data_IF_792069542250
#
_entry.id   IF_792069542250
#
_cell.length_a   1.000
_cell.length_b   1.000
_cell.length_c   1.000
_cell.angle_alpha   90.00
_cell.angle_beta   90.00
_cell.angle_gamma   90.00
#
_symmetry.space_group_name_H-M   'P 1'
#
loop_
_entity.id
_entity.type
_entity.pdbx_description
1 polymer ?
#
# COMPACT_ATOMS: atom_id res chain seq x y z
N UNK A 1 37.85 -21.68 -23.15
CA UNK A 1 36.61 -21.53 -22.47
C UNK A 1 36.02 -22.71 -23.46
N UNK A 2 35.74 -24.03 -22.88
CA UNK A 2 34.45 -24.57 -23.86
C UNK A 2 33.05 -24.24 -23.94
N UNK A 3 32.22 -24.10 -24.97
CA UNK A 3 30.93 -24.30 -25.09
C UNK A 3 30.37 -24.60 -23.83
N UNK A 4 30.39 -25.52 -23.28
CA UNK A 4 29.84 -25.81 -22.21
C UNK A 4 29.87 -24.99 -20.75
N UNK A 5 31.52 -25.06 -20.45
CA UNK A 5 31.56 -23.97 -19.89
C UNK A 5 31.34 -22.67 -19.63
N UNK A 6 30.77 -22.01 -21.12
CA UNK A 6 30.65 -21.11 -21.01
C UNK A 6 28.34 -20.69 -20.65
N UNK A 7 28.25 -21.44 -21.31
CA UNK A 7 26.81 -21.99 -20.87
C UNK A 7 26.42 -22.12 -19.50
N UNK A 8 27.30 -22.71 -18.68
CA UNK A 8 27.43 -23.33 -17.27
C UNK A 8 27.17 -22.11 -16.31
N UNK A 9 28.47 -20.86 -17.65
CA UNK A 9 28.36 -19.85 -16.42
C UNK A 9 26.93 -18.80 -16.61
N UNK A 10 26.36 -18.91 -17.43
CA UNK A 10 25.36 -18.08 -17.91
C UNK A 10 23.98 -18.74 -16.65
N UNK A 11 24.24 -20.27 -17.07
CA UNK A 11 23.12 -21.13 -16.56
C UNK A 11 23.19 -20.15 -14.50
N UNK A 12 24.44 -20.16 -13.86
CA UNK A 12 24.63 -19.63 -12.92
C UNK A 12 24.00 -18.18 -12.27
N UNK A 13 24.33 -17.44 -13.75
CA UNK A 13 24.50 -15.94 -13.66
C UNK A 13 22.99 -15.91 -13.09
N UNK A 14 21.90 -16.35 -14.12
CA UNK A 14 20.02 -16.37 -14.13
C UNK A 14 20.23 -17.00 -12.92
N UNK A 15 20.39 -18.14 -12.14
CA UNK A 15 19.95 -18.87 -11.32
C UNK A 15 20.58 -17.54 -9.74
N UNK A 16 21.65 -16.85 -9.99
CA UNK A 16 21.75 -15.80 -9.20
C UNK A 16 20.63 -14.56 -8.81
N UNK A 17 20.04 -13.87 -10.62
CA UNK A 17 19.37 -13.28 -10.51
C UNK A 17 18.26 -13.70 -10.64
N UNK A 18 17.50 -15.14 -10.25
CA UNK A 18 16.09 -15.53 -10.21
C UNK A 18 15.89 -15.50 -8.46
N UNK A 19 16.96 -15.74 -7.55
CA UNK A 19 17.33 -15.54 -6.43
C UNK A 19 16.90 -14.45 -5.30
N UNK A 20 17.80 -13.29 -6.34
CA UNK A 20 18.06 -12.33 -6.03
C UNK A 20 16.51 -11.30 -6.37
N UNK A 21 15.65 -11.52 -7.33
CA UNK A 21 14.53 -10.93 -7.67
C UNK A 21 13.20 -11.82 -7.12
N UNK A 22 13.39 -12.53 -6.89
CA UNK A 22 12.31 -13.40 -5.87
C UNK A 22 12.35 -13.21 -4.46
N UNK A 23 13.43 -12.82 -4.01
CA UNK A 23 13.77 -11.88 -2.82
C UNK A 23 13.31 -10.58 -2.42
N UNK A 24 13.42 -9.78 -3.57
CA UNK A 24 12.49 -8.30 -3.59
C UNK A 24 11.68 -8.57 -3.84
N UNK A 25 10.74 -9.95 -4.50
CA UNK A 25 9.36 -9.47 -4.87
C UNK A 25 8.80 -9.70 -3.61
N UNK A 26 9.44 -10.69 -2.42
CA UNK A 26 8.77 -11.39 -1.66
C UNK A 26 8.79 -10.12 -0.32
N UNK A 27 9.40 -8.85 -0.89
CA UNK A 27 9.40 -7.91 0.22
C UNK A 27 9.30 -6.66 -0.08
N UNK A 28 8.36 -6.90 -1.19
CA UNK A 28 7.35 -5.79 -1.69
C UNK A 28 6.23 -6.39 -1.54
N UNK A 29 5.74 -7.43 -1.53
CA UNK A 29 4.61 -8.41 -1.39
C UNK A 29 4.15 -8.66 0.41
N UNK A 30 5.36 -8.63 1.53
CA UNK A 30 5.04 -7.93 2.50
C UNK A 30 4.53 -6.30 2.86
N UNK A 31 5.11 -5.77 2.00
CA UNK A 31 5.16 -4.24 1.80
C UNK A 31 3.46 -4.11 2.04
N UNK A 32 3.09 -4.66 0.65
CA UNK A 32 1.56 -4.71 0.38
C UNK A 32 1.06 -4.83 1.68
N UNK A 33 1.27 -6.62 2.14
CA UNK A 33 0.16 -7.06 3.26
C UNK A 33 0.40 -6.01 4.62
N UNK A 34 1.56 -5.03 4.69
CA UNK A 34 1.11 -3.87 6.04
C UNK A 34 0.33 -3.25 5.36
N UNK A 35 0.32 -2.32 4.14
CA UNK A 35 -0.54 -1.49 3.97
C UNK A 35 -1.82 -1.59 3.94
N UNK A 36 -2.09 -2.81 3.32
CA UNK A 36 -4.00 -3.52 3.34
C UNK A 36 -4.26 -3.39 4.81
N UNK A 37 -3.45 -3.66 5.81
CA UNK A 37 -3.87 -3.93 7.35
C UNK A 37 -4.12 -2.33 8.05
N UNK A 38 -3.34 -1.68 7.04
CA UNK A 38 -2.92 -0.11 7.99
C UNK A 38 -4.03 0.89 7.10
N UNK A 39 -4.76 0.27 5.96
CA UNK A 39 -5.61 0.92 5.50
C UNK A 39 -6.77 0.56 5.83
N UNK A 40 -6.96 -0.66 6.61
CA UNK A 40 -8.86 -1.42 6.96
C UNK A 40 -8.17 -0.65 8.25
N UNK A 41 -7.52 -0.58 8.76
CA UNK A 41 -7.65 0.04 10.52
C UNK A 41 -7.61 1.52 10.32
N UNK A 42 -7.03 2.22 9.48
CA UNK A 42 -7.10 3.76 8.76
C UNK A 42 -8.60 3.86 8.44
N UNK A 43 -9.49 2.61 7.89
CA UNK A 43 -10.86 3.11 7.01
C UNK A 43 -11.69 3.12 8.49
N UNK A 44 -11.46 1.95 9.28
CA UNK A 44 -12.33 1.83 10.68
C UNK A 44 -12.04 3.23 11.63
N UNK A 45 -11.00 3.90 11.37
CA UNK A 45 -10.99 4.77 12.61
C UNK A 45 -11.44 6.29 11.72
N UNK A 46 -11.85 6.35 10.62
CA UNK A 46 -12.46 7.19 9.89
C UNK A 46 -13.96 7.17 9.73
N UNK A 47 -14.32 5.62 9.83
CA UNK A 47 -15.73 5.80 9.98
C UNK A 47 -16.14 5.98 11.59
N UNK A 48 -15.44 5.64 12.45
CA UNK A 48 -15.69 5.66 14.25
C UNK A 48 -15.85 6.99 14.54
N UNK A 49 -14.59 8.03 13.44
CA UNK A 49 -15.21 9.14 13.76
C UNK A 49 -16.15 10.13 13.23
N UNK A 50 -16.33 9.64 11.78
CA UNK A 50 -17.40 9.97 11.83
C UNK A 50 -18.92 9.36 12.22
N UNK A 51 -19.04 8.56 12.83
CA UNK A 51 -20.44 8.38 14.00
C UNK A 51 -19.75 8.96 15.15
N UNK A 52 -18.87 8.67 15.66
CA UNK A 52 -18.76 9.21 17.23
C UNK A 52 -18.49 10.83 17.50
N UNK A 53 -17.89 11.24 16.28
CA UNK A 53 -17.52 13.06 16.71
C UNK A 53 -18.66 14.00 15.88
N UNK A 54 -19.01 13.60 14.66
CA UNK A 54 -18.93 14.31 13.15
C UNK A 54 -20.67 14.18 13.52
N UNK A 55 -21.31 13.25 13.62
CA UNK A 55 -22.71 12.91 13.46
C UNK A 55 -23.75 13.12 15.01
N UNK A 56 -22.46 13.12 16.19
CA UNK A 56 -23.04 13.73 17.69
C UNK A 56 -22.49 15.26 17.54
N UNK A 57 -21.89 15.98 17.36
CA UNK A 57 -21.56 17.46 16.95
C UNK A 57 -23.39 17.39 15.72
N UNK A 58 -23.43 16.93 14.85
CA UNK A 58 -24.72 17.39 14.22
C UNK A 58 -25.96 17.75 15.10
N UNK A 59 -25.85 16.62 15.64
CA UNK A 59 -26.83 16.44 16.71
C UNK A 59 -27.55 17.47 17.72
N UNK A 60 -25.86 17.65 18.21
CA UNK A 60 -25.84 18.94 19.62
C UNK A 60 -26.48 19.71 19.10
N UNK A 61 -25.99 20.45 17.51
CA UNK A 61 -26.54 21.92 16.87
C UNK A 61 -27.63 22.11 16.70
N UNK A 62 -28.36 20.58 16.46
CA UNK A 62 -30.20 20.97 16.38
C UNK A 62 -30.84 21.05 17.01
N UNK A 63 -30.34 20.04 18.16
CA UNK A 63 -31.14 20.67 19.49
C UNK A 63 -30.98 21.76 20.06
N UNK A 64 -29.90 22.53 20.04
CA UNK A 64 -29.32 23.65 21.01
C UNK A 64 -29.54 25.18 19.99
N UNK A 65 -29.82 25.35 19.06
CA UNK A 65 -30.44 26.35 18.32
C UNK A 65 -31.65 27.03 18.87
N UNK A 66 -32.08 26.48 19.44
CA UNK A 66 -33.95 26.71 19.97
C UNK A 66 -33.59 27.40 21.66
N UNK A 67 -32.57 27.18 22.32
CA UNK A 67 -32.28 26.83 23.78
C UNK A 67 -31.31 28.40 24.35
N UNK A 68 -30.55 28.84 23.45
CA UNK A 68 -29.35 29.86 23.81
C UNK A 68 -29.89 31.31 23.33
N UNK A 69 -29.87 32.31 24.08
CA UNK A 69 -29.74 33.77 23.78
C UNK A 69 -28.79 35.11 23.77
N UNK A 70 -28.84 35.66 23.13
CA UNK A 70 -27.77 36.91 23.65
C UNK A 70 -26.61 36.12 23.19
N UNK A 71 -25.40 37.08 23.97
CA UNK A 71 -24.12 36.77 24.03
C UNK A 71 -23.88 34.92 24.24
N UNK A 72 -24.69 34.17 24.91
CA UNK A 72 -24.93 32.75 25.11
C UNK A 72 -24.52 31.87 23.85
N UNK A 73 -25.66 32.49 23.27
CA UNK A 73 -26.03 32.04 21.60
C UNK A 73 -24.94 32.18 20.69
N UNK A 74 -24.07 33.21 21.16
CA UNK A 74 -23.25 33.69 20.33
C UNK A 74 -21.71 32.77 20.43
N UNK A 75 -21.35 32.62 21.90
CA UNK A 75 -20.74 31.70 22.53
C UNK A 75 -20.37 30.54 22.04
N UNK A 76 -21.65 29.97 22.04
CA UNK A 76 -22.01 28.52 21.57
C UNK A 76 -22.20 28.07 20.05
N UNK A 77 -22.79 28.95 19.51
CA UNK A 77 -22.17 29.11 17.82
C UNK A 77 -20.62 29.10 17.44
N UNK A 78 -20.00 29.92 17.86
CA UNK A 78 -18.29 30.02 17.77
C UNK A 78 -17.67 28.96 17.92
N UNK A 79 -17.77 27.81 19.28
CA UNK A 79 -17.67 26.83 19.84
C UNK A 79 -17.47 25.85 19.19
N UNK A 80 -19.31 25.66 18.38
CA UNK A 80 -19.80 24.98 17.49
C UNK A 80 -18.82 24.36 16.45
N UNK A 81 -18.73 26.05 15.23
CA UNK A 81 -18.12 25.86 14.25
C UNK A 81 -16.78 26.01 14.34
N UNK A 82 -15.74 26.02 15.39
CA UNK A 82 -14.75 25.89 15.66
C UNK A 82 -14.97 24.71 15.84
N UNK A 83 -15.10 23.06 16.86
CA UNK A 83 -14.87 22.04 17.29
C UNK A 83 -15.39 20.99 15.54
N UNK A 84 -16.76 21.82 14.82
CA UNK A 84 -16.84 21.02 13.36
C UNK A 84 -15.62 21.38 12.93
N UNK A 85 -15.55 22.40 12.34
CA UNK A 85 -14.38 22.34 11.20
C UNK A 85 -13.13 21.76 12.08
N UNK A 86 -12.51 21.59 13.02
CA UNK A 86 -11.92 20.90 13.38
C UNK A 86 -11.80 19.35 13.37
N UNK A 87 -12.80 19.23 13.17
CA UNK A 87 -13.40 17.49 13.30
C UNK A 87 -13.28 17.05 11.86
N UNK A 88 -14.25 17.81 10.74
CA UNK A 88 -14.32 17.74 9.25
C UNK A 88 -12.89 17.74 8.93
N UNK A 89 -11.88 18.76 9.46
CA UNK A 89 -10.54 19.02 8.70
C UNK A 89 -9.82 17.92 9.16
N UNK A 90 -10.17 17.40 10.21
CA UNK A 90 -9.45 15.64 10.78
C UNK A 90 -9.69 14.34 9.76
N UNK A 91 -10.80 14.62 9.89
CA UNK A 91 -11.28 13.88 8.92
C UNK A 91 -10.69 13.46 7.69
N UNK A 92 -11.03 14.86 6.88
CA UNK A 92 -10.20 14.63 5.11
C UNK A 92 -8.85 14.74 5.61
N UNK A 93 -8.58 14.86 6.40
CA UNK A 93 -6.37 14.31 6.87
C UNK A 93 -6.29 13.07 6.48
N UNK A 94 -7.13 12.69 7.67
CA UNK A 94 -7.17 10.85 7.25
C UNK A 94 -7.71 10.08 5.82
N UNK A 95 -8.71 11.11 5.48
CA UNK A 95 -9.36 10.10 4.24
C UNK A 95 -8.19 10.54 3.25
N UNK A 96 -7.00 11.43 2.83
CA UNK A 96 -6.26 12.03 2.62
C UNK A 96 -4.74 10.87 2.33
N UNK A 97 -5.12 10.67 3.76
CA UNK A 97 -4.05 9.69 4.11
C UNK A 97 -4.54 8.29 3.44
N UNK A 98 -5.68 7.74 3.40
CA UNK A 98 -6.16 6.80 3.00
C UNK A 98 -5.85 6.26 0.92
N UNK A 99 -6.13 7.73 0.66
CA UNK A 99 -6.13 7.77 -0.89
C UNK A 99 -4.27 7.54 -0.80
N UNK A 100 -3.75 7.85 -0.49
CA UNK A 100 -2.04 7.91 -0.49
C UNK A 100 -1.99 6.56 -0.32
N UNK A 101 -2.27 5.84 0.85
CA UNK A 101 -1.98 4.08 1.09
C UNK A 101 -2.34 3.36 -0.24
N UNK A 102 -3.93 3.52 -0.54
CA UNK A 102 -4.04 3.39 -2.00
C UNK A 102 -3.27 3.57 -3.25
N UNK A 103 -2.40 4.48 -3.15
CA UNK A 103 -1.91 4.72 -4.43
C UNK A 103 -0.89 3.88 -4.42
N UNK A 104 -0.01 3.89 -3.26
CA UNK A 104 1.14 2.82 -3.01
C UNK A 104 0.73 1.86 -3.09
N UNK A 105 0.07 1.09 -2.59
CA UNK A 105 -0.42 -0.04 -2.79
C UNK A 105 -0.60 -0.50 -4.36
N UNK A 106 -1.23 -0.02 -4.68
CA UNK A 106 -1.03 -0.02 -6.64
C UNK A 106 -0.08 0.31 -7.13
N UNK A 107 1.23 1.02 -6.91
CA UNK A 107 2.64 0.76 -7.65
C UNK A 107 2.95 -0.24 -6.73
N UNK A 108 2.98 -0.54 -5.92
CA UNK A 108 3.76 -1.83 -5.21
C UNK A 108 3.03 -3.13 -5.64
N UNK A 109 1.96 -3.40 -5.81
CA UNK A 109 1.39 -4.22 -7.20
C UNK A 109 1.75 -3.97 -8.30
N UNK A 110 1.77 -3.32 -9.17
CA UNK A 110 2.49 -2.99 -10.18
C UNK A 110 4.16 -3.24 -10.47
N UNK A 111 4.66 -2.96 -9.29
CA UNK A 111 6.21 -3.77 -9.11
C UNK A 111 6.24 -4.99 -8.38
N UNK A 112 5.64 -5.74 -8.02
CA UNK A 112 5.18 -7.19 -8.19
C UNK A 112 5.26 -7.95 -8.91
N UNK A 113 4.10 -7.20 -9.63
CA UNK A 113 3.94 -7.96 -10.88
C UNK A 113 4.85 -7.72 -12.22
N UNK A 114 6.00 -6.65 -12.40
CA UNK A 114 7.30 -7.07 -12.50
C UNK A 114 8.05 -7.62 -12.27
N UNK A 115 8.26 -7.78 -11.00
CA UNK A 115 9.65 -8.91 -10.54
C UNK A 115 8.58 -10.36 -10.68
N UNK A 116 7.50 -10.40 -11.14
CA UNK A 116 6.91 -11.76 -11.32
C UNK A 116 7.47 -12.45 -12.40
N UNK A 117 7.42 -11.47 -13.78
CA UNK A 117 8.10 -11.35 -14.95
C UNK A 117 9.64 -11.66 -15.04
N UNK A 118 9.95 -10.66 -13.98
CA UNK A 118 11.39 -10.76 -14.37
C UNK A 118 11.97 -12.19 -13.69
N UNK A 119 11.31 -12.89 -12.78
CA UNK A 119 11.83 -14.17 -11.75
C UNK A 119 11.22 -15.45 -12.97
N UNK A 120 10.33 -15.57 -13.40
CA UNK A 120 9.92 -16.22 -14.70
C UNK A 120 11.15 -16.12 -15.73
N UNK A 121 11.08 -15.23 -16.49
CA UNK A 121 12.10 -14.78 -17.24
C UNK A 121 13.69 -15.53 -17.11
N UNK A 122 13.99 -15.04 -15.44
CA UNK A 122 15.47 -16.31 -15.21
C UNK A 122 15.30 -17.23 -15.19
N UNK A 123 14.26 -17.79 -14.25
CA UNK A 123 14.11 -18.96 -14.16
C UNK A 123 14.36 -20.08 -15.40
N UNK A 124 13.71 -19.40 -16.61
CA UNK A 124 13.31 -20.05 -18.28
C UNK A 124 15.06 -19.73 -18.65
N UNK A 125 15.76 -18.60 -18.46
CA UNK A 125 17.07 -18.22 -19.13
C UNK A 125 17.94 -19.49 -18.47
N UNK A 126 17.77 -20.15 -17.28
CA UNK A 126 18.45 -20.78 -16.71
C UNK A 126 18.73 -22.00 -16.70
N UNK A 127 17.39 -22.78 -17.36
CA UNK A 127 16.83 -24.12 -17.61
C UNK A 127 17.28 -24.41 -18.95
N UNK A 128 17.13 -23.28 -19.77
CA UNK A 128 17.92 -22.93 -20.77
C UNK A 128 19.35 -23.17 -20.96
N UNK A 129 20.32 -22.55 -20.47
CA UNK A 129 21.21 -22.75 -20.37
C UNK A 129 22.45 -23.76 -19.97
N UNK A 130 21.21 -24.60 -18.78
CA UNK A 130 21.60 -25.21 -18.22
C UNK A 130 21.78 -26.42 -19.23
N UNK A 131 20.44 -26.84 -20.14
CA UNK A 131 20.33 -27.46 -21.26
C UNK A 131 21.61 -27.64 -22.01
N UNK A 132 21.89 -26.35 -22.79
CA UNK A 132 22.77 -25.67 -23.56
C UNK A 132 24.07 -26.48 -23.12
N UNK A 133 24.64 -26.15 -21.95
CA UNK A 133 26.06 -26.36 -21.28
C UNK A 133 26.07 -28.46 -21.01
N UNK A 134 24.76 -28.72 -21.01
CA UNK A 134 24.69 -30.40 -20.63
C UNK A 134 24.66 -31.58 -22.01
N UNK A 135 24.43 -30.47 -23.27
CA UNK A 135 24.43 -30.33 -24.57
C UNK A 135 25.77 -30.57 -25.08
N UNK A 136 26.68 -29.23 -25.04
CA UNK A 136 27.79 -29.41 -25.14
C UNK A 136 28.83 -30.37 -24.31
N UNK A 137 28.71 -30.80 -23.80
CA UNK A 137 29.47 -31.48 -22.70
C UNK A 137 29.40 -32.99 -23.09
N UNK A 138 28.07 -33.29 -24.15
CA UNK A 138 27.96 -34.83 -24.57
C UNK A 138 28.76 -34.74 -26.02
N UNK A 139 29.12 -33.95 -26.81
CA UNK A 139 29.71 -33.91 -27.67
C UNK A 139 31.67 -33.76 -27.41
#
# INVERSE_FOLDING_TARGET
MSDASYYQELANQESQNYNNTISQKVAVDKKIDRLEKAKTSLSTQINNFQTGIIDALEKVKVEDESQFKGDRKTKYVEKYDSANTAATTNKASHEANLDSINTEIANLQAESDRLAIDVKTAYENMNYYQSMANSASSE
#
